data_IF_960995040959
#
_entry.id   IF_960995040959
#
_cell.length_a   1.000
_cell.length_b   1.000
_cell.length_c   1.000
_cell.angle_alpha   90.00
_cell.angle_beta   90.00
_cell.angle_gamma   90.00
#
_symmetry.space_group_name_H-M   'P 1'
#
loop_
_entity.id
_entity.type
_entity.pdbx_description
1 polymer ?
#
# COMPACT_ATOMS: atom_id res chain seq x y z
N UNK A 1 11.22 -8.36 -9.41
CA UNK A 1 11.92 -8.88 -8.64
C UNK A 1 11.55 -9.99 -8.05
N UNK A 2 10.55 -10.66 -8.39
CA UNK A 2 10.41 -12.63 -8.95
C UNK A 2 10.58 -12.96 -9.93
N UNK A 3 10.16 -12.22 -10.99
CA UNK A 3 10.54 -12.12 -12.49
C UNK A 3 12.30 -12.45 -12.89
N UNK A 4 12.58 -11.29 -12.01
CA UNK A 4 14.39 -11.58 -12.33
C UNK A 4 15.08 -12.56 -11.46
N UNK A 5 14.59 -12.68 -10.37
CA UNK A 5 15.32 -14.14 -9.06
C UNK A 5 14.72 -15.48 -10.44
N UNK A 6 13.13 -15.60 -10.38
CA UNK A 6 13.45 -16.92 -10.65
C UNK A 6 12.96 -17.21 -11.93
N UNK A 7 12.71 -16.30 -12.70
CA UNK A 7 12.73 -16.27 -14.68
C UNK A 7 14.20 -16.25 -15.15
N UNK A 8 15.07 -15.33 -14.77
CA UNK A 8 16.04 -14.86 -15.18
C UNK A 8 16.94 -15.53 -14.89
N UNK A 9 17.28 -16.09 -13.77
CA UNK A 9 18.36 -16.55 -12.22
C UNK A 9 19.24 -15.75 -12.04
N UNK A 10 18.68 -14.57 -12.11
CA UNK A 10 19.72 -13.28 -11.82
C UNK A 10 19.28 -13.77 -10.25
N UNK A 11 20.99 -14.12 -9.11
CA UNK A 11 21.01 -14.54 -7.88
C UNK A 11 21.34 -12.93 -7.36
N UNK A 12 20.37 -11.92 -7.45
CA UNK A 12 20.31 -10.86 -7.07
C UNK A 12 20.41 -11.08 -5.34
N UNK A 13 20.55 -10.71 -4.51
CA UNK A 13 19.69 -10.37 -3.21
C UNK A 13 18.31 -9.25 -3.27
N UNK A 14 17.33 -9.46 -2.60
CA UNK A 14 16.04 -8.93 -2.21
C UNK A 14 16.26 -7.51 -2.38
N UNK A 15 16.87 -6.91 -1.98
CA UNK A 15 17.47 -5.24 -1.23
C UNK A 15 18.51 -4.71 -2.75
N UNK A 16 19.42 -5.49 -3.48
CA UNK A 16 19.72 -5.31 -4.31
C UNK A 16 18.74 -4.76 -5.91
N UNK A 17 18.30 -6.22 -5.77
CA UNK A 17 17.13 -6.38 -6.93
C UNK A 17 15.75 -5.17 -6.88
N UNK A 18 15.64 -4.70 -5.68
CA UNK A 18 14.70 -3.15 -5.55
C UNK A 18 15.36 -2.46 -6.11
N UNK A 19 16.71 -1.99 -5.36
CA UNK A 19 17.24 -0.88 -5.69
C UNK A 19 17.35 -0.54 -7.14
N UNK A 20 18.17 -1.98 -7.77
CA UNK A 20 18.04 -2.25 -8.92
C UNK A 20 16.73 -2.10 -9.97
N UNK A 21 15.69 -2.11 -9.55
CA UNK A 21 14.00 -1.42 -9.88
C UNK A 21 14.34 0.06 -10.16
N UNK A 22 14.16 0.81 -8.70
CA UNK A 22 14.23 1.71 -8.79
C UNK A 22 14.77 2.72 -9.42
N UNK A 23 16.35 2.18 -9.77
CA UNK A 23 17.14 3.50 -10.62
C UNK A 23 16.56 2.98 -11.97
N UNK A 24 16.11 1.97 -12.30
CA UNK A 24 15.41 2.05 -13.64
C UNK A 24 14.44 2.66 -14.46
N UNK A 25 14.62 3.88 -14.45
CA UNK A 25 13.22 4.39 -14.95
C UNK A 25 12.33 3.99 -16.37
N UNK A 26 12.70 3.84 -17.29
CA UNK A 26 12.10 2.62 -18.38
C UNK A 26 11.26 1.19 -17.57
N UNK A 27 11.59 0.49 -16.73
CA UNK A 27 11.38 -0.40 -16.05
C UNK A 27 10.42 0.12 -15.22
N UNK A 28 10.32 0.68 -14.79
CA UNK A 28 9.48 1.42 -13.77
C UNK A 28 8.42 1.56 -14.48
N UNK A 29 8.38 2.86 -15.06
CA UNK A 29 7.29 3.25 -16.65
C UNK A 29 6.71 1.97 -17.29
N UNK A 30 7.42 1.10 -17.66
CA UNK A 30 6.73 0.01 -18.30
C UNK A 30 5.50 -0.72 -17.33
N UNK A 31 6.02 -1.12 -16.19
CA UNK A 31 5.57 -1.86 -15.02
C UNK A 31 3.97 -0.95 -15.00
N UNK A 32 4.45 0.72 -14.70
CA UNK A 32 3.42 1.84 -14.24
C UNK A 32 2.32 1.64 -15.32
N UNK A 33 3.02 1.68 -16.69
CA UNK A 33 1.86 1.61 -17.57
C UNK A 33 0.97 0.35 -18.17
N UNK A 34 1.83 -0.79 -17.47
CA UNK A 34 0.97 -2.36 -17.78
C UNK A 34 -0.22 -2.32 -16.56
N UNK A 35 0.22 -2.10 -15.20
CA UNK A 35 -0.51 -1.22 -14.05
C UNK A 35 -1.55 -0.54 -14.87
N UNK A 36 -1.86 0.45 -14.91
CA UNK A 36 -2.95 1.44 -15.13
C UNK A 36 -3.60 0.63 -16.26
N UNK A 37 -2.95 0.25 -17.30
CA UNK A 37 -3.62 -0.51 -18.19
C UNK A 37 -4.99 -1.23 -18.18
N UNK A 38 -4.71 -2.40 -16.93
CA UNK A 38 -5.20 -3.21 -16.54
C UNK A 38 -6.22 -2.48 -15.70
N UNK A 39 -6.12 -1.26 -15.29
CA UNK A 39 -6.57 -0.60 -14.55
C UNK A 39 -7.90 0.10 -15.43
N UNK A 40 -7.45 0.69 -16.19
CA UNK A 40 -8.18 1.07 -17.66
C UNK A 40 -9.24 0.42 -18.27
N UNK A 41 -8.95 -1.23 -18.36
CA UNK A 41 -9.76 -1.77 -18.90
C UNK A 41 -10.79 -2.49 -18.46
N UNK A 42 -10.59 -2.84 -16.87
CA UNK A 42 -11.32 -3.23 -15.64
C UNK A 42 -12.05 -2.10 -15.42
N UNK A 43 -11.84 -0.43 -15.64
CA UNK A 43 -13.19 0.15 -15.47
C UNK A 43 -14.22 1.03 -16.81
N UNK A 44 -13.09 0.40 -17.64
CA UNK A 44 -14.13 0.51 -18.58
C UNK A 44 -15.11 -0.17 -18.99
N UNK A 45 -15.30 -1.49 -18.43
CA UNK A 45 -16.47 -2.36 -18.28
C UNK A 45 -17.37 -2.06 -17.15
N UNK A 46 -18.25 -3.07 -17.01
CA UNK A 46 -18.99 -2.22 -15.58
C UNK A 46 -18.08 -3.53 -14.55
N UNK A 47 -18.01 -2.53 -13.56
CA UNK A 47 -17.82 -2.90 -12.27
C UNK A 47 -17.95 -4.15 -11.51
N UNK A 48 -18.82 -4.97 -11.47
CA UNK A 48 -20.22 -5.46 -10.60
C UNK A 48 -19.19 -7.00 -10.70
N UNK A 49 -19.07 -7.92 -11.95
CA UNK A 49 -18.58 -9.01 -12.45
C UNK A 49 -17.64 -9.09 -12.41
N UNK A 50 -16.81 -8.82 -12.62
CA UNK A 50 -15.05 -8.95 -12.52
C UNK A 50 -14.87 -9.15 -11.52
N UNK A 51 -14.39 -7.53 -10.66
CA UNK A 51 -14.12 -7.67 -9.24
C UNK A 51 -14.47 -7.95 -7.77
N UNK A 52 -15.54 -8.39 -7.55
CA UNK A 52 -16.76 -8.63 -6.97
C UNK A 52 -15.76 -10.42 -6.98
N UNK A 53 -16.69 -11.26 -7.78
CA UNK A 53 -15.87 -12.85 -7.93
C UNK A 53 -14.47 -12.94 -7.78
N UNK A 54 -13.62 -11.47 -8.11
CA UNK A 54 -12.07 -11.58 -7.55
C UNK A 54 -11.98 -11.70 -6.23
N UNK A 55 -12.29 -10.44 -5.61
CA UNK A 55 -12.31 -10.23 -4.48
C UNK A 55 -12.45 -11.37 -3.31
N UNK A 56 -13.68 -11.87 -3.92
CA UNK A 56 -14.27 -13.37 -2.66
C UNK A 56 -13.19 -14.22 -2.40
N UNK A 57 -12.45 -14.30 -3.45
CA UNK A 57 -11.40 -15.07 -3.45
C UNK A 57 -10.12 -14.54 -3.14
N UNK A 58 -10.02 -13.69 -3.48
CA UNK A 58 -8.42 -13.30 -3.18
C UNK A 58 -8.11 -12.76 -2.13
N UNK A 59 -9.38 -11.82 -1.66
CA UNK A 59 -8.97 -11.34 -0.49
C UNK A 59 -8.99 -12.20 0.84
N UNK A 60 -9.95 -13.33 1.14
CA UNK A 60 -9.73 -14.61 2.20
C UNK A 60 -7.95 -15.42 1.85
N UNK A 61 -7.87 -15.65 0.34
CA UNK A 61 -6.77 -16.35 0.57
C UNK A 61 -5.47 -15.61 0.61
N UNK A 62 -5.68 -13.88 0.76
CA UNK A 62 -4.55 -12.95 1.45
C UNK A 62 -4.71 -13.14 2.76
N UNK A 63 -5.89 -12.99 3.11
CA UNK A 63 -5.73 -13.14 5.00
C UNK A 63 -4.97 -14.45 5.59
N UNK A 64 -5.27 -15.48 4.78
CA UNK A 64 -4.76 -16.76 5.18
C UNK A 64 -3.45 -16.50 5.12
N UNK A 65 -2.62 -16.46 3.65
CA UNK A 65 -1.33 -15.81 3.73
C UNK A 65 -0.61 -15.30 4.44
N UNK A 66 -1.01 -14.28 5.08
CA UNK A 66 -0.79 -13.42 6.21
C UNK A 66 -0.82 -13.89 8.04
N UNK A 67 -1.62 -14.82 7.51
CA UNK A 67 -1.54 -15.54 8.86
C UNK A 67 -0.12 -16.46 8.66
N UNK A 68 -0.38 -17.14 7.88
CA UNK A 68 0.76 -18.03 7.33
C UNK A 68 2.40 -17.39 7.65
N UNK A 69 2.58 -15.77 7.23
CA UNK A 69 3.73 -15.41 6.95
C UNK A 69 3.90 -14.65 8.52
N UNK A 70 2.42 -14.55 9.30
CA UNK A 70 2.85 -13.90 10.94
C UNK A 70 3.28 -15.80 11.64
N UNK A 71 2.97 -16.31 11.36
CA UNK A 71 3.57 -17.50 12.02
C UNK A 71 5.28 -17.80 11.55
N UNK A 72 5.46 -17.34 10.49
CA UNK A 72 6.67 -17.48 10.38
C UNK A 72 7.65 -16.27 10.53
N UNK A 73 7.02 -15.09 10.87
CA UNK A 73 7.93 -13.79 11.03
C UNK A 73 8.23 -14.26 12.48
N UNK A 74 7.12 -14.47 13.64
CA UNK A 74 7.22 -14.91 14.99
C UNK A 74 7.85 -15.78 15.78
N UNK A 75 8.29 -16.09 15.30
CA UNK A 75 9.08 -17.74 14.82
C UNK A 75 10.65 -17.60 14.33
N UNK A 76 10.94 -16.37 13.64
CA UNK A 76 12.46 -16.03 13.83
C UNK A 76 13.58 -15.45 15.08
N UNK A 77 14.26 -15.86 14.97
CA UNK A 77 15.50 -15.50 16.29
C UNK A 77 15.33 -13.95 16.06
N UNK A 78 15.03 -13.89 17.54
CA UNK A 78 15.06 -12.17 17.74
C UNK A 78 13.23 -11.44 17.36
N UNK A 79 12.55 -12.08 16.99
CA UNK A 79 11.13 -11.56 16.67
C UNK A 79 10.80 -11.14 17.88
N UNK A 80 10.76 -11.87 19.39
CA UNK A 80 10.06 -10.76 20.41
C UNK A 80 10.82 -9.40 20.52
N UNK A 81 12.03 -8.96 20.42
CA UNK A 81 11.96 -7.66 20.35
C UNK A 81 11.20 -6.91 19.23
N UNK A 82 10.87 -7.32 17.99
CA UNK A 82 9.82 -6.54 17.41
C UNK A 82 8.43 -6.95 17.87
N UNK A 83 7.96 -7.47 18.65
CA UNK A 83 6.97 -7.61 19.68
C UNK A 83 6.56 -6.76 20.23
N UNK A 84 7.87 -6.57 21.27
CA UNK A 84 7.84 -5.39 22.22
C UNK A 84 7.87 -3.99 21.61
N UNK A 85 8.32 -4.12 20.22
CA UNK A 85 8.42 -2.54 19.91
C UNK A 85 6.88 -2.39 19.95
N UNK A 86 6.04 -3.25 19.30
CA UNK A 86 4.64 -2.86 18.67
C UNK A 86 3.84 -2.94 19.89
N UNK A 87 4.06 -3.87 20.75
CA UNK A 87 2.83 -3.85 22.20
C UNK A 87 3.57 -3.27 23.57
N UNK A 88 4.85 -3.28 24.08
CA UNK A 88 4.89 -2.20 24.87
C UNK A 88 5.71 -0.77 24.91
N UNK A 89 4.63 -0.35 25.77
CA UNK A 89 4.73 1.60 26.02
C UNK A 89 6.36 1.70 26.24
N UNK A 90 6.72 2.51 25.46
CA UNK A 90 8.02 3.29 25.47
C UNK A 90 9.75 2.20 25.16
N UNK A 91 9.04 1.11 24.72
CA UNK A 91 10.31 0.41 23.98
C UNK A 91 11.02 0.66 23.16
N UNK A 92 10.40 1.60 22.24
CA UNK A 92 11.15 2.18 21.08
C UNK A 92 12.30 2.96 21.29
N UNK A 93 11.83 3.61 22.69
CA UNK A 93 13.07 4.61 23.80
C UNK A 93 14.47 3.83 24.12
N UNK A 94 13.60 2.44 25.51
CA UNK A 94 14.41 1.96 25.45
C UNK A 94 15.41 1.02 25.29
N UNK A 95 15.00 0.49 23.95
CA UNK A 95 15.73 -0.38 22.80
C UNK A 95 16.54 0.39 22.08
N UNK A 96 16.37 1.48 22.27
CA UNK A 96 17.18 2.30 21.50
C UNK A 96 16.82 2.68 20.00
N UNK A 97 15.60 2.27 19.31
CA UNK A 97 15.17 2.67 18.12
C UNK A 97 14.33 3.79 17.58
N UNK A 98 14.43 4.59 18.72
CA UNK A 98 14.23 6.24 18.50
C UNK A 98 14.62 7.22 19.70
N UNK A 99 15.17 8.11 19.74
CA UNK A 99 16.12 8.42 20.75
C UNK A 99 15.09 9.55 21.45
N UNK A 100 14.12 10.11 20.99
CA UNK A 100 13.01 10.40 22.12
C UNK A 100 11.54 10.02 21.81
N UNK A 101 10.51 9.88 22.77
CA UNK A 101 9.22 9.48 22.29
C UNK A 101 8.48 10.66 22.07
N UNK A 102 7.82 10.16 21.07
CA UNK A 102 6.91 11.55 19.61
C UNK A 102 5.55 12.10 21.06
N UNK A 103 5.63 13.69 20.79
CA UNK A 103 4.48 13.71 21.75
C UNK A 103 3.13 13.12 21.28
N UNK A 104 2.35 13.03 22.46
CA UNK A 104 1.02 12.44 22.24
C UNK A 104 0.18 13.12 20.72
N UNK A 105 0.24 14.39 20.68
CA UNK A 105 -0.57 15.02 19.30
C UNK A 105 0.16 14.59 18.20
N UNK A 106 1.47 14.95 18.07
CA UNK A 106 1.78 14.10 16.68
C UNK A 106 1.71 12.67 16.67
N UNK A 107 1.28 11.41 17.67
CA UNK A 107 1.34 10.33 17.72
C UNK A 107 -0.33 10.20 16.70
N UNK A 108 -1.59 11.26 17.68
CA UNK A 108 -2.50 11.11 16.98
C UNK A 108 -2.65 11.57 15.96
N UNK A 109 -2.31 12.66 15.57
CA UNK A 109 -2.30 13.60 14.04
C UNK A 109 -1.53 12.42 13.07
N UNK A 110 -0.66 11.79 12.93
CA UNK A 110 -0.21 10.95 12.50
C UNK A 110 -1.50 9.41 12.16
N UNK A 111 -1.50 8.76 13.12
CA UNK A 111 -2.46 8.30 13.67
C UNK A 111 -4.33 8.31 12.71
N UNK A 112 -4.02 9.82 13.31
CA UNK A 112 -5.73 10.30 12.08
C UNK A 112 -5.63 10.06 10.50
N UNK A 113 -4.40 10.60 10.15
CA UNK A 113 -4.16 10.89 9.16
C UNK A 113 -4.00 9.69 8.11
N UNK A 114 -3.42 8.70 8.77
CA UNK A 114 -3.34 6.91 8.21
C UNK A 114 -5.02 6.28 8.60
N UNK A 115 -5.81 6.76 9.35
CA UNK A 115 -6.89 6.34 9.56
C UNK A 115 -7.88 6.60 8.79
N UNK A 116 -7.82 8.39 7.95
CA UNK A 116 -8.63 9.00 6.78
C UNK A 116 -8.26 7.97 5.54
N UNK A 117 -7.11 7.85 5.54
CA UNK A 117 -6.74 7.02 4.34
C UNK A 117 -7.04 5.29 3.98
N UNK A 118 -6.96 4.80 4.91
CA UNK A 118 -6.99 3.44 5.13
C UNK A 118 -8.60 2.97 5.00
N UNK A 119 -9.56 3.69 6.33
CA UNK A 119 -11.02 3.79 5.94
C UNK A 119 -11.56 4.64 5.16
N UNK A 120 -10.65 5.22 3.52
CA UNK A 120 -11.07 5.78 2.70
C UNK A 120 -12.23 6.70 3.13
N UNK A 121 -11.90 7.54 3.81
CA UNK A 121 -12.88 8.61 4.41
C UNK A 121 -12.14 9.79 4.09
N UNK A 122 -13.34 10.94 3.48
CA UNK A 122 -13.06 12.34 3.12
C UNK A 122 -12.37 12.17 1.98
N UNK A 123 -12.27 11.14 0.93
CA UNK A 123 -12.10 11.38 -0.78
C UNK A 123 -13.17 10.80 -1.43
N UNK A 124 -14.29 11.19 -0.94
CA UNK A 124 -15.57 10.39 -1.81
C UNK A 124 -15.92 9.37 -1.80
N UNK A 125 -15.14 8.42 -1.62
CA UNK A 125 -15.35 6.44 -1.56
C UNK A 125 -16.32 6.37 -1.38
N UNK A 126 -16.56 6.72 0.23
CA UNK A 126 -17.48 6.15 0.81
C UNK A 126 -19.00 6.45 0.31
N UNK A 127 -19.11 7.94 -0.09
CA UNK A 127 -20.11 8.33 -0.39
C UNK A 127 -20.67 7.71 -2.21
N UNK A 128 -19.56 7.47 -3.03
CA UNK A 128 -19.78 6.96 -4.02
C UNK A 128 -20.41 5.11 -4.06
N UNK A 129 -19.77 4.56 -3.07
CA UNK A 129 -20.13 2.69 -2.81
C UNK A 129 -21.34 3.03 -1.85
N UNK A 130 -21.61 4.11 -1.03
CA UNK A 130 -22.87 4.10 -0.57
C UNK A 130 -23.77 4.28 -1.28
N UNK A 131 -23.78 5.18 -2.83
CA UNK A 131 -24.63 5.05 -3.68
C UNK A 131 -25.11 3.68 -4.14
N UNK A 132 -24.75 2.74 -4.20
CA UNK A 132 -24.19 1.69 -4.83
C UNK A 132 -25.40 0.47 -4.19
N UNK A 133 -24.95 1.00 -2.31
CA UNK A 133 -25.90 -0.09 -2.13
C UNK A 133 -27.22 -0.43 -1.66
N UNK A 134 -27.90 -1.12 -1.50
CA UNK A 134 -29.32 -1.51 -1.59
C UNK A 134 -29.89 -0.75 -0.43
N UNK A 135 -30.85 -0.08 -0.37
CA UNK A 135 -31.80 0.77 0.24
C UNK A 135 -32.21 -0.02 1.69
N UNK A 136 -32.13 -1.69 1.86
CA UNK A 136 -32.33 -2.30 3.05
C UNK A 136 -30.97 -2.86 3.88
N UNK A 137 -29.74 -1.99 2.93
CA UNK A 137 -28.80 -2.34 3.98
C UNK A 137 -28.67 -1.64 5.13
N UNK A 138 -28.41 -2.41 6.32
CA UNK A 138 -27.90 -1.77 7.67
C UNK A 138 -26.49 -0.84 7.67
N UNK A 139 -26.73 0.33 7.32
CA UNK A 139 -25.19 0.91 7.28
C UNK A 139 -24.30 0.78 8.25
N UNK A 140 -25.05 1.14 9.73
CA UNK A 140 -24.47 1.11 10.86
C UNK A 140 -23.62 -0.09 10.72
N UNK A 141 -24.15 -1.64 10.68
CA UNK A 141 -23.59 -2.93 10.54
C UNK A 141 -22.91 -2.96 10.09
N UNK A 142 -22.46 -2.45 9.04
CA UNK A 142 -21.42 -2.65 7.46
C UNK A 142 -20.37 -1.80 8.08
N UNK A 143 -20.40 -0.70 8.22
CA UNK A 143 -19.27 0.56 8.96
C UNK A 143 -18.68 -0.46 10.08
N UNK A 144 -19.37 -0.41 10.96
CA UNK A 144 -18.68 -1.53 11.99
C UNK A 144 -17.84 -2.79 11.98
N UNK A 145 -18.25 -3.40 10.76
CA UNK A 145 -17.49 -4.54 10.02
C UNK A 145 -16.49 -4.08 9.71
N UNK A 146 -16.63 -2.97 8.09
CA UNK A 146 -15.58 -2.62 7.68
C UNK A 146 -14.49 -1.75 8.72
N UNK A 147 -14.34 -0.97 9.76
CA UNK A 147 -13.38 -0.50 11.06
C UNK A 147 -12.61 -2.06 11.54
N UNK A 148 -13.80 -2.78 12.07
CA UNK A 148 -13.32 -4.14 12.31
C UNK A 148 -12.09 -4.44 11.76
N UNK A 149 -12.48 -4.52 10.65
CA UNK A 149 -11.87 -6.01 9.59
C UNK A 149 -10.64 -4.81 9.22
N UNK A 150 -10.40 -3.49 9.19
CA UNK A 150 -9.73 -2.82 8.51
C UNK A 150 -8.45 -2.65 10.19
N UNK A 151 -9.19 -2.30 11.15
CA UNK A 151 -8.00 -2.65 12.19
C UNK A 151 -7.69 -4.35 12.27
N UNK A 152 -8.25 -5.17 12.10
CA UNK A 152 -7.21 -6.65 12.39
C UNK A 152 -6.39 -6.59 10.83
N UNK A 153 -6.89 -6.28 10.03
CA UNK A 153 -5.88 -6.61 8.78
C UNK A 153 -4.74 -6.12 8.74
N UNK A 154 -4.27 -4.37 9.57
CA UNK A 154 -3.72 -3.59 9.91
C UNK A 154 -2.53 -3.99 10.85
N UNK A 155 -3.11 -4.96 11.88
CA UNK A 155 -2.45 -5.10 13.15
C UNK A 155 -1.66 -6.50 12.49
N UNK A 156 -2.23 -7.41 11.58
CA UNK A 156 -2.18 -8.68 10.62
C UNK A 156 -0.81 -8.16 10.31
N UNK A 157 -0.71 -7.27 9.45
CA UNK A 157 0.59 -6.87 8.22
C UNK A 157 1.50 -6.43 9.59
N UNK A 158 1.12 -5.64 10.61
CA UNK A 158 2.48 -5.66 11.07
C UNK A 158 3.15 -6.55 12.35
N UNK A 159 2.29 -7.22 12.61
CA UNK A 159 2.64 -8.57 13.02
C UNK A 159 3.09 -9.72 11.98
N UNK A 160 3.21 -9.15 10.69
CA UNK A 160 4.11 -10.23 9.89
C UNK A 160 5.31 -9.46 9.26
N UNK A 161 5.05 -8.30 9.36
CA UNK A 161 6.12 -7.46 9.05
C UNK A 161 7.18 -6.84 9.74
N UNK A 162 7.01 -6.31 11.50
CA UNK A 162 7.55 -5.43 12.19
C UNK A 162 8.87 -6.62 12.82
N UNK A 163 8.15 -7.65 13.42
CA UNK A 163 9.08 -8.73 14.08
C UNK A 163 9.56 -9.52 13.06
N UNK A 164 9.42 -9.28 11.79
CA UNK A 164 10.49 -9.73 10.76
C UNK A 164 11.68 -8.59 10.49
N UNK A 165 11.31 -7.60 10.43
CA UNK A 165 12.12 -6.79 10.28
C UNK A 165 13.27 -6.58 11.14
N UNK A 166 13.02 -6.56 12.71
CA UNK A 166 13.68 -6.65 13.73
C UNK A 166 14.66 -8.19 14.00
N UNK A 167 13.89 -9.00 13.44
CA UNK A 167 14.92 -10.01 13.63
C UNK A 167 16.03 -10.18 12.40
N UNK A 168 15.95 -9.90 11.46
CA UNK A 168 16.61 -9.77 10.43
C UNK A 168 17.92 -8.27 10.58
N UNK A 169 17.38 -7.28 11.00
CA UNK A 169 18.20 -6.63 11.63
C UNK A 169 19.01 -7.01 12.28
N UNK A 170 18.67 -7.89 13.71
CA UNK A 170 19.26 -8.25 14.41
C UNK A 170 20.27 -9.44 14.13
N UNK A 171 20.20 -10.03 13.11
CA UNK A 171 20.94 -11.20 12.43
C UNK A 171 21.57 -10.58 11.63
N UNK A 172 21.77 -9.91 11.12
CA UNK A 172 22.35 -8.86 10.31
C UNK A 172 23.57 -8.03 10.87
N UNK A 173 22.97 -8.01 12.52
CA UNK A 173 24.11 -6.87 13.81
C UNK A 173 23.73 -5.82 13.22
N UNK A 174 22.81 -4.95 12.57
CA UNK A 174 22.08 -3.53 12.39
C UNK A 174 21.94 -3.24 13.60
N UNK A 175 22.49 -2.15 14.07
CA UNK A 175 21.84 -1.08 15.08
C UNK A 175 20.18 -1.06 15.69
N UNK A 176 19.39 -1.05 16.51
CA UNK A 176 18.62 -0.68 16.34
C UNK A 176 17.60 0.83 15.46
N UNK A 177 18.54 1.35 15.68
CA UNK A 177 18.24 2.99 15.28
C UNK A 177 18.28 3.40 13.80
N UNK A 178 18.92 1.91 13.10
CA UNK A 178 19.10 2.15 11.58
C UNK A 178 18.32 1.12 11.15
N UNK A 179 17.61 0.12 12.06
CA UNK A 179 16.20 -0.89 11.36
C UNK A 179 15.39 -0.10 10.28
N UNK A 180 15.23 -0.21 8.93
CA UNK A 180 14.06 0.72 8.36
C UNK A 180 13.12 -0.37 8.86
N UNK A 181 11.89 0.38 9.16
CA UNK A 181 10.51 -0.23 10.58
C UNK A 181 9.37 0.60 9.54
N UNK A 182 9.79 1.67 8.00
CA UNK A 182 8.89 2.14 7.12
C UNK A 182 9.18 2.11 5.77
N UNK A 183 8.14 2.25 4.84
CA UNK A 183 8.18 2.57 3.48
C UNK A 183 8.32 0.80 2.68
N UNK A 184 8.29 1.06 1.63
CA UNK A 184 8.11 0.25 0.38
C UNK A 184 9.21 -1.08 0.64
N UNK A 185 10.39 -0.57 1.80
CA UNK A 185 11.29 -1.53 1.75
C UNK A 185 10.78 -3.15 2.38
N UNK A 186 10.26 -2.50 3.67
CA UNK A 186 9.16 -3.55 4.27
C UNK A 186 8.88 -4.49 3.43
N UNK A 187 7.70 -4.38 2.88
CA UNK A 187 7.00 -5.34 1.99
C UNK A 187 8.04 -5.98 0.64
N UNK A 188 9.02 -5.42 0.02
CA UNK A 188 9.89 -5.84 -1.22
C UNK A 188 11.01 -6.12 -0.77
N UNK A 189 11.34 -5.91 0.11
CA UNK A 189 13.17 -6.53 1.00
C UNK A 189 12.56 -7.61 1.86
N UNK A 190 12.15 -7.02 3.59
CA UNK A 190 12.12 -7.72 4.95
C UNK A 190 11.17 -8.99 4.19
N UNK A 191 10.23 -8.87 3.70
CA UNK A 191 9.31 -10.25 3.66
C UNK A 191 9.67 -11.22 2.67
N UNK A 192 10.98 -11.07 1.51
CA UNK A 192 11.41 -11.67 1.05
C UNK A 192 12.48 -12.50 1.52
N UNK A 193 13.19 -12.61 3.06
CA UNK A 193 13.83 -12.79 3.24
C UNK A 193 13.22 -13.67 4.44
N UNK A 194 11.82 -12.94 5.11
CA UNK A 194 11.15 -14.00 5.39
C UNK A 194 10.68 -15.62 4.52
N UNK A 195 10.61 -15.21 3.50
CA UNK A 195 10.27 -16.71 2.72
C UNK A 195 11.88 -17.21 2.37
N UNK A 196 12.76 -16.58 2.15
CA UNK A 196 14.08 -17.21 1.90
C UNK A 196 14.40 -17.88 2.70
N UNK A 197 13.98 -17.82 4.26
CA UNK A 197 14.17 -18.18 5.72
C UNK A 197 12.77 -19.48 5.44
N UNK A 198 11.89 -19.56 4.70
CA UNK A 198 11.19 -20.94 4.29
C UNK A 198 12.00 -22.11 4.00
N UNK A 199 13.39 -21.82 3.74
CA UNK A 199 13.47 -23.01 2.47
C UNK A 199 13.02 -23.08 0.71
N UNK A 200 12.82 -24.58 0.95
CA UNK A 200 12.24 -24.61 -0.50
C UNK A 200 10.89 -24.25 -0.82
N UNK A 201 10.09 -23.87 0.00
CA UNK A 201 8.91 -23.63 -0.46
C UNK A 201 8.84 -22.26 -0.38
N UNK A 202 10.09 -21.44 0.30
CA UNK A 202 9.59 -19.90 0.01
C UNK A 202 9.05 -18.97 -1.17
N UNK A 203 9.84 -19.69 -1.97
CA UNK A 203 9.65 -19.11 -3.69
C UNK A 203 8.37 -19.15 -3.64
N UNK A 204 7.58 -20.58 -3.51
CA UNK A 204 5.95 -20.82 -3.88
C UNK A 204 5.47 -19.75 -3.21
N UNK A 205 5.55 -19.77 -1.75
CA UNK A 205 4.72 -18.80 -0.71
C UNK A 205 5.16 -17.33 -1.35
N UNK A 206 6.16 -17.00 -1.90
CA UNK A 206 6.73 -15.80 -2.47
C UNK A 206 5.72 -14.96 -3.51
N UNK A 207 5.87 -15.85 -4.41
CA UNK A 207 5.20 -15.99 -5.94
C UNK A 207 3.24 -15.68 -5.35
N UNK A 208 2.55 -16.62 -4.14
CA UNK A 208 1.40 -16.79 -3.94
C UNK A 208 1.00 -15.10 -3.26
N UNK A 209 1.62 -14.98 -2.46
CA UNK A 209 1.63 -13.74 -1.82
C UNK A 209 2.13 -12.35 -2.46
N UNK A 210 2.74 -11.61 -3.53
CA UNK A 210 2.92 -11.11 -4.49
C UNK A 210 1.94 -10.70 -5.29
N UNK A 211 1.53 -11.95 -5.80
CA UNK A 211 0.16 -12.06 -6.91
C UNK A 211 -1.36 -11.81 -5.94
N UNK A 212 -1.31 -11.94 -4.86
CA UNK A 212 -2.21 -11.58 -4.07
C UNK A 212 -2.54 -9.91 -3.70
N UNK A 213 -1.15 -9.64 -3.41
CA UNK A 213 -0.94 -8.31 -3.21
C UNK A 213 -0.95 -7.43 -4.54
N UNK A 214 -0.60 -8.09 -5.42
CA UNK A 214 -1.32 -7.47 -6.62
C UNK A 214 -2.30 -7.22 -7.03
N UNK A 215 -2.95 -8.02 -6.81
CA UNK A 215 -4.21 -8.21 -7.08
C UNK A 215 -5.25 -7.20 -6.19
N UNK A 216 -4.63 -7.57 -4.77
CA UNK A 216 -5.20 -6.11 -4.02
C UNK A 216 -5.07 -4.35 -4.18
N UNK A 217 -3.75 -4.59 -4.60
CA UNK A 217 -3.50 -3.01 -5.32
C UNK A 217 -4.34 -2.47 -6.56
N UNK A 218 -4.61 -3.76 -7.24
CA UNK A 218 -5.29 -3.51 -8.42
C UNK A 218 -6.88 -3.17 -8.31
N UNK A 219 -7.41 -4.11 -7.30
CA UNK A 219 -8.57 -3.74 -6.50
C UNK A 219 -8.78 -1.91 -6.01
N UNK A 220 -7.59 -1.51 -5.23
CA UNK A 220 -7.54 -0.61 -4.52
C UNK A 220 -7.71 0.97 -5.36
N UNK A 221 -6.77 0.35 -6.49
CA UNK A 221 -6.34 1.39 -7.73
C UNK A 221 -8.18 1.78 -8.23
N UNK A 222 -8.63 0.70 -8.58
CA UNK A 222 -9.69 0.59 -9.75
C UNK A 222 -10.95 1.18 -8.93
N UNK A 223 -10.71 1.09 -7.63
CA UNK A 223 -11.91 2.00 -6.97
C UNK A 223 -11.76 3.21 -6.53
N UNK A 224 -10.46 3.91 -6.30
CA UNK A 224 -10.14 5.60 -6.06
C UNK A 224 -10.45 5.96 -7.76
N UNK A 225 -9.82 5.01 -8.73
CA UNK A 225 -10.56 5.96 -10.18
C UNK A 225 -12.09 5.47 -10.29
N UNK A 226 -13.05 4.83 -9.56
CA UNK A 226 -13.97 5.02 -10.08
C UNK A 226 -14.71 6.55 -8.93
N UNK A 227 -14.55 6.69 -7.93
CA UNK A 227 -14.82 7.56 -7.15
C UNK A 227 -15.06 9.23 -8.09
N UNK A 228 -13.56 9.06 -8.75
CA UNK A 228 -13.18 10.37 -10.02
C UNK A 228 -14.18 10.12 -11.05
N UNK A 229 -14.54 8.95 -12.03
CA UNK A 229 -15.21 8.68 -12.70
C UNK A 229 -17.53 9.25 -12.77
N UNK A 230 -17.05 8.18 -11.16
CA UNK A 230 -18.51 8.65 -11.45
C UNK A 230 -18.54 10.27 -10.86
N UNK A 231 -18.09 10.80 -10.22
CA UNK A 231 -18.63 12.20 -10.15
C UNK A 231 -18.41 12.89 -11.10
N UNK A 232 -17.76 12.57 -12.23
CA UNK A 232 -17.84 13.06 -13.53
C UNK A 232 -19.13 13.07 -14.28
N UNK A 233 -19.51 11.64 -14.28
CA UNK A 233 -20.48 11.10 -14.76
C UNK A 233 -21.71 11.86 -14.41
N UNK A 234 -21.77 11.77 -12.87
CA UNK A 234 -23.08 11.98 -12.39
C UNK A 234 -23.47 13.96 -12.42
N UNK A 235 -21.76 14.66 -12.41
CA UNK A 235 -22.21 15.98 -13.12
C UNK A 235 -22.71 16.27 -14.34
N UNK A 236 -22.30 15.44 -15.54
CA UNK A 236 -22.87 15.21 -16.69
C UNK A 236 -24.48 14.90 -16.75
N UNK A 237 -24.37 13.76 -15.78
CA UNK A 237 -26.10 13.43 -15.87
C UNK A 237 -26.60 15.03 -15.79
N UNK A 238 -26.38 15.15 -14.07
CA UNK A 238 -27.26 16.31 -13.81
C UNK A 238 -27.20 18.08 -14.78
N UNK A 239 -26.14 17.81 -15.72
CA UNK A 239 -26.45 18.95 -16.43
C UNK A 239 -27.09 18.45 -17.79
N UNK A 240 -28.13 17.14 -17.78
CA UNK A 240 -28.46 17.07 -19.01
C UNK A 240 -27.69 16.83 -20.20
N UNK A 241 -26.15 16.38 -19.88
CA UNK A 241 -25.51 16.04 -21.06
C UNK A 241 -24.97 14.45 -20.53
N UNK A 242 -25.45 13.51 -21.44
CA UNK A 242 -25.15 12.10 -21.77
C UNK A 242 -23.63 12.26 -21.38
N UNK A 243 -23.13 11.50 -20.51
CA UNK A 243 -21.46 11.52 -20.50
C UNK A 243 -21.21 9.88 -21.04
N UNK A 244 -20.38 9.87 -22.04
CA UNK A 244 -19.80 8.22 -22.29
C UNK A 244 -18.60 8.25 -21.53
N UNK A 245 -19.17 7.58 -20.33
CA UNK A 245 -18.41 6.63 -19.42
C UNK A 245 -16.70 6.30 -19.60
N UNK A 246 -16.85 5.82 -20.56
CA UNK A 246 -16.00 4.93 -21.75
C UNK A 246 -15.11 6.27 -21.92
N UNK A 247 -14.94 7.22 -22.30
CA UNK A 247 -14.30 8.62 -22.89
C UNK A 247 -13.99 9.27 -20.95
N UNK A 248 -15.13 9.23 -20.05
CA UNK A 248 -14.39 9.91 -19.05
C UNK A 248 -12.88 8.50 -18.77
N UNK A 249 -13.37 7.51 -18.06
CA UNK A 249 -12.26 6.50 -17.82
C UNK A 249 -11.22 6.68 -18.50
N UNK A 250 -10.91 7.12 -19.67
CA UNK A 250 -9.40 7.34 -20.57
C UNK A 250 -9.07 8.74 -20.18
N UNK A 251 -10.10 9.50 -19.78
CA UNK A 251 -9.47 10.94 -19.63
C UNK A 251 -8.88 10.77 -18.27
N UNK A 252 -9.73 10.35 -17.23
CA UNK A 252 -8.97 10.38 -15.65
C UNK A 252 -8.00 9.55 -16.31
N UNK A 253 -7.88 8.30 -16.16
CA UNK A 253 -6.54 7.79 -16.13
C UNK A 253 -5.35 7.56 -17.10
N UNK A 254 -5.68 8.44 -18.60
CA UNK A 254 -4.77 9.49 -18.42
C UNK A 254 -3.81 10.39 -17.58
N UNK A 255 -4.90 11.17 -16.54
CA UNK A 255 -4.30 12.27 -16.11
C UNK A 255 -3.59 11.63 -14.88
N UNK A 256 -3.69 10.12 -14.10
CA UNK A 256 -3.21 9.27 -13.65
C UNK A 256 -2.06 8.69 -13.76
N UNK A 257 -2.01 8.40 -15.37
CA UNK A 257 -0.68 7.54 -15.76
C UNK A 257 -0.13 9.06 -15.45
N UNK A 258 -0.03 10.52 -15.94
CA UNK A 258 0.99 11.37 -16.24
C UNK A 258 1.58 11.55 -14.50
N UNK A 259 0.38 11.21 -13.57
CA UNK A 259 1.20 11.90 -12.44
C UNK A 259 2.16 10.41 -11.79
N UNK A 260 1.42 9.17 -12.00
CA UNK A 260 2.14 7.92 -11.71
C UNK A 260 3.72 7.59 -12.48
N UNK A 261 3.20 8.08 -13.55
CA UNK A 261 4.66 8.43 -14.54
C UNK A 261 5.64 9.18 -14.19
N UNK A 262 5.53 10.46 -13.40
CA UNK A 262 6.05 11.06 -12.86
C UNK A 262 6.68 10.47 -11.50
N UNK A 263 6.17 9.81 -10.74
CA UNK A 263 6.60 8.91 -9.61
C UNK A 263 7.32 8.11 -10.01
N UNK A 264 7.03 7.61 -11.24
CA UNK A 264 7.85 5.75 -11.19
C UNK A 264 9.59 6.60 -11.75
N UNK A 265 9.24 7.70 -12.45
CA UNK A 265 10.68 8.43 -12.65
C UNK A 265 11.63 8.82 -11.81
N UNK A 266 11.02 9.09 -10.71
CA UNK A 266 11.53 9.90 -9.40
C UNK A 266 12.44 8.45 -8.58
N UNK A 267 11.45 7.13 -8.81
CA UNK A 267 12.23 6.22 -8.54
C UNK A 267 12.14 6.28 -6.58
N UNK A 268 11.69 6.85 -6.29
CA UNK A 268 10.81 6.65 -4.88
C UNK A 268 12.32 8.11 -4.39
N UNK A 269 12.60 8.95 -5.13
CA UNK A 269 13.62 9.49 -4.78
C UNK A 269 15.60 9.29 -5.52
N UNK A 270 15.11 7.92 -5.91
CA UNK A 270 16.43 7.18 -6.20
C UNK A 270 17.42 7.34 -7.60
N UNK A 271 16.46 8.25 -8.63
CA UNK A 271 17.03 9.07 -9.54
C UNK A 271 17.05 10.53 -9.49
N UNK A 272 16.86 10.92 -8.45
CA UNK A 272 16.73 12.38 -7.44
C UNK A 272 16.32 13.57 -8.84
N UNK A 273 15.51 13.05 -9.23
CA UNK A 273 14.56 14.19 -10.47
C UNK A 273 13.90 15.15 -9.85
N UNK A 274 13.20 15.20 -8.84
CA UNK A 274 12.34 15.65 -8.22
C UNK A 274 13.07 16.17 -7.01
N UNK A 275 13.77 16.68 -6.72
CA UNK A 275 14.75 16.84 -5.24
C UNK A 275 14.37 18.57 -4.52
N UNK A 276 13.21 19.40 -5.50
CA UNK A 276 13.43 20.69 -4.82
C UNK A 276 11.95 20.58 -4.05
N UNK A 277 11.35 19.91 -3.98
CA UNK A 277 10.42 20.20 -3.13
C UNK A 277 10.39 19.53 -1.50
N UNK A 278 12.01 19.57 -0.90
CA UNK A 278 12.63 19.49 0.33
C UNK A 278 11.60 19.86 1.28
N UNK A 279 11.15 19.06 2.51
CA UNK A 279 10.90 19.57 3.57
C UNK A 279 11.65 18.57 3.99
N UNK A 280 12.24 18.89 5.17
CA UNK A 280 12.88 18.32 6.38
C UNK A 280 12.18 16.81 7.02
N UNK A 281 10.73 16.80 6.86
CA UNK A 281 9.76 15.81 7.39
C UNK A 281 9.82 14.50 6.75
N UNK A 282 10.17 14.81 4.88
CA UNK A 282 9.85 14.12 3.85
C UNK A 282 10.86 13.91 2.91
N UNK A 283 11.04 12.52 2.96
CA UNK A 283 12.32 11.83 2.33
C UNK A 283 12.81 12.65 0.95
N UNK A 284 12.26 13.79 0.90
CA UNK A 284 12.84 14.75 -0.85
C UNK A 284 12.06 14.19 -1.81
N UNK A 285 11.48 13.31 -2.06
CA UNK A 285 10.81 12.63 -2.88
C UNK A 285 9.88 13.22 -3.69
N UNK A 286 9.23 13.08 -5.06
CA UNK A 286 7.71 13.33 -5.39
C UNK A 286 6.55 12.42 -4.92
N UNK A 287 6.83 11.18 -4.39
CA UNK A 287 5.92 10.38 -3.97
C UNK A 287 5.35 10.78 -2.47
N UNK A 288 6.43 11.12 -1.62
CA UNK A 288 6.14 11.88 -0.45
C UNK A 288 5.20 12.98 -0.51
N UNK A 289 5.97 13.87 -1.32
CA UNK A 289 5.22 15.14 -1.80
C UNK A 289 4.00 15.30 -1.92
N UNK A 290 3.74 14.72 -2.85
CA UNK A 290 1.58 13.74 -2.85
C UNK A 290 1.43 13.42 -1.71
N UNK A 291 1.54 12.63 -1.41
CA UNK A 291 1.64 11.80 0.12
C UNK A 291 0.91 13.24 0.94
N UNK A 292 2.03 13.49 1.44
CA UNK A 292 1.96 15.34 2.54
C UNK A 292 0.58 15.59 1.63
N UNK A 293 0.55 16.25 0.33
CA UNK A 293 -0.56 17.28 0.17
C UNK A 293 -2.10 16.26 -0.06
N UNK A 294 -1.96 15.61 -0.38
CA UNK A 294 -2.98 14.65 -0.15
C UNK A 294 -3.48 14.29 1.26
N UNK A 295 -2.78 13.25 1.79
CA UNK A 295 -3.50 12.58 3.44
C UNK A 295 -3.01 14.05 4.34
N UNK A 296 -1.87 14.57 4.30
CA UNK A 296 -2.12 15.53 5.14
C UNK A 296 -2.85 17.13 5.13
N UNK A 297 -3.44 17.54 3.80
CA UNK A 297 -4.08 18.45 3.87
C UNK A 297 -5.38 18.50 3.00
N UNK A 298 -5.05 17.60 2.21
CA UNK A 298 -6.63 17.96 1.51
C UNK A 298 -7.71 16.58 2.03
N UNK A 299 -7.25 15.39 2.74
CA UNK A 299 -7.77 14.65 3.45
C UNK A 299 -8.64 15.42 4.59
N UNK A 300 -7.63 15.94 5.34
CA UNK A 300 -8.72 16.49 6.66
C UNK A 300 -9.33 17.94 6.46
N UNK A 301 -8.67 18.87 5.25
CA UNK A 301 -9.68 19.51 4.70
C UNK A 301 -11.21 19.39 4.31
N UNK A 302 -11.00 18.20 3.57
CA UNK A 302 -12.38 17.34 2.96
C UNK A 302 -12.93 17.17 4.31
N UNK A 303 -13.26 16.49 5.32
CA UNK A 303 -13.71 15.85 6.52
C UNK A 303 -14.11 17.24 7.16
N UNK A 304 -13.93 18.75 6.91
CA UNK A 304 -14.55 19.51 7.70
C UNK A 304 -15.48 20.30 7.08
#
# INVERSE_FOLDING_TARGET
>A
QLLDKYLFAIDLEGGATFSAMLTNPFGCAIFTLLFLLICYLINKGEVSDGIEKFNKVGMPALFLMLVIVIIRAVTLPGAVEGLKFMFKPGYAVEAGFIEEAPSLLNVVATAGGQMFFSLSLAMGAMITYGSYLSKYENLKKNSVVIVVADTCMALMSGLAVIPAAVANGIANGVPYDQITLSGPKLLFVTLQDVFAAMGDIGPLFGIVFYLLVLIAAISSAISLIEVVVAFFVDRAALNQRPANRSRVVLWVCAAVTIESLLVAIDGLGASGVFTFWGTDNWNDNFLDFMDCWSEGIAMPLGAM
#
